data_IF_564245058256
#
_entry.id   IF_564245058256
#
_cell.length_a   1.000
_cell.length_b   1.000
_cell.length_c   1.000
_cell.angle_alpha   90.00
_cell.angle_beta   90.00
_cell.angle_gamma   90.00
#
_symmetry.space_group_name_H-M   'P 1'
#
loop_
_entity.id
_entity.type
_entity.pdbx_description
1 polymer ?
#
# COMPACT_ATOMS: atom_id res chain seq x y z
N UNK A 1 -2.14 13.52 31.35
CA UNK A 1 -2.93 11.96 31.51
C UNK A 1 -1.75 11.05 30.49
N UNK A 2 -0.60 11.36 31.03
CA UNK A 2 0.24 10.01 31.70
C UNK A 2 0.96 9.10 31.27
N UNK A 3 1.70 8.80 30.95
CA UNK A 3 2.75 7.62 30.66
C UNK A 3 2.52 6.66 31.77
N UNK A 4 2.08 6.41 32.45
CA UNK A 4 1.59 5.34 33.65
C UNK A 4 0.43 4.29 32.67
N UNK A 5 -0.05 4.68 31.71
CA UNK A 5 -0.59 3.66 30.79
C UNK A 5 -0.29 2.66 29.57
N UNK A 6 0.60 3.22 29.30
CA UNK A 6 1.42 2.69 28.01
C UNK A 6 3.11 1.92 28.63
N UNK A 7 3.21 0.63 28.03
CA UNK A 7 4.81 0.42 27.93
C UNK A 7 5.68 1.09 27.03
N UNK A 8 5.90 2.54 27.49
CA UNK A 8 7.48 3.42 26.87
C UNK A 8 7.93 3.29 26.85
N UNK A 9 8.52 2.50 28.30
CA UNK A 9 9.73 2.07 28.21
C UNK A 9 9.85 0.32 28.87
N UNK A 10 9.00 -0.85 27.57
CA UNK A 10 9.19 -1.73 27.31
C UNK A 10 8.64 -1.81 25.66
N UNK A 11 9.67 -2.76 25.22
CA UNK A 11 10.03 -2.46 23.85
C UNK A 11 9.08 -2.35 23.15
N UNK A 12 8.66 -1.91 21.81
CA UNK A 12 7.85 -2.21 21.11
C UNK A 12 7.55 -3.80 20.30
N UNK A 13 6.80 -4.13 20.04
CA UNK A 13 5.99 -4.64 19.17
C UNK A 13 6.49 -4.36 17.74
N UNK A 14 7.16 -5.05 16.53
CA UNK A 14 7.45 -4.90 14.95
C UNK A 14 6.50 -5.42 14.44
N UNK A 15 5.80 -5.21 13.56
CA UNK A 15 5.18 -5.87 12.55
C UNK A 15 5.21 -5.61 11.20
N UNK A 16 6.11 -6.61 10.40
CA UNK A 16 6.39 -6.00 8.66
C UNK A 16 5.62 -7.42 7.92
N UNK A 17 5.11 -6.56 6.96
CA UNK A 17 4.31 -7.33 6.11
C UNK A 17 4.79 -6.64 4.60
N UNK A 18 4.91 -7.32 3.19
CA UNK A 18 4.96 -7.35 2.11
C UNK A 18 4.01 -7.48 1.32
N UNK A 19 3.59 -6.87 0.65
CA UNK A 19 2.47 -7.26 -0.34
C UNK A 19 2.58 -6.74 -1.93
N UNK A 20 1.83 -7.74 -2.88
CA UNK A 20 2.29 -6.98 -4.18
C UNK A 20 0.85 -7.27 -4.91
N UNK A 21 0.80 -6.98 -6.05
CA UNK A 21 -0.71 -7.49 -6.73
C UNK A 21 -0.41 -6.66 -8.16
N UNK A 22 -1.94 -6.50 -8.96
CA UNK A 22 -2.07 -5.81 -10.24
C UNK A 22 -3.31 -5.94 -10.16
N UNK A 23 -3.66 -4.74 -10.85
CA UNK A 23 -5.42 -4.60 -11.73
C UNK A 23 -5.18 -4.24 -12.92
N UNK A 24 -6.21 -4.02 -13.75
CA UNK A 24 -6.30 -3.54 -15.50
C UNK A 24 -7.28 -2.32 -15.25
N UNK A 25 -6.71 -1.40 -16.05
CA UNK A 25 -7.31 -0.26 -16.63
C UNK A 25 -7.58 0.03 -17.96
N UNK A 26 -8.83 -0.17 -18.15
CA UNK A 26 -9.59 -0.24 -20.01
C UNK A 26 -9.38 1.05 -20.15
N UNK A 27 -7.98 1.53 -20.11
CA UNK A 27 -7.50 3.01 -21.02
C UNK A 27 -5.99 2.91 -21.80
N UNK A 28 -5.84 3.57 -22.02
CA UNK A 28 -3.66 3.64 -22.84
C UNK A 28 -3.53 4.16 -21.46
N UNK A 29 -2.14 3.93 -21.33
CA UNK A 29 -0.83 4.32 -20.10
C UNK A 29 -1.17 6.14 -19.98
N UNK A 30 -0.93 6.77 -20.72
CA UNK A 30 -1.43 8.38 -21.01
C UNK A 30 -2.61 8.81 -20.43
N UNK A 31 -3.70 8.14 -20.55
CA UNK A 31 -5.04 8.50 -20.23
C UNK A 31 -5.02 8.50 -18.42
N UNK A 32 -4.65 7.60 -18.00
CA UNK A 32 -4.79 7.07 -16.68
C UNK A 32 -3.60 7.97 -15.95
N UNK A 33 -2.49 7.91 -16.30
CA UNK A 33 -1.69 8.56 -15.58
C UNK A 33 -1.94 10.43 -15.79
N UNK A 34 -2.48 10.86 -16.98
CA UNK A 34 -3.27 12.07 -16.90
C UNK A 34 -4.06 12.12 -15.88
N UNK A 35 -5.37 10.88 -15.13
CA UNK A 35 -5.97 10.99 -14.25
C UNK A 35 -5.24 10.68 -12.42
N UNK A 36 -4.33 9.80 -12.86
CA UNK A 36 -3.74 9.51 -11.75
C UNK A 36 -2.33 11.01 -11.04
N UNK A 37 -2.03 11.86 -11.79
CA UNK A 37 -1.50 12.97 -11.30
C UNK A 37 -2.40 14.22 -10.96
N UNK A 38 -4.10 13.67 -11.24
CA UNK A 38 -4.71 14.74 -10.57
C UNK A 38 -5.44 14.09 -9.40
N UNK A 39 -4.81 13.76 -8.64
CA UNK A 39 -5.08 12.83 -7.04
C UNK A 39 -5.83 13.48 -6.17
N UNK A 40 -5.29 14.78 -6.23
CA UNK A 40 -6.46 15.63 -5.37
C UNK A 40 -7.98 15.47 -5.49
N UNK A 41 -8.24 15.19 -7.35
CA UNK A 41 -9.75 15.66 -7.40
C UNK A 41 -9.99 14.10 -6.98
N UNK A 42 -9.50 13.24 -7.02
CA UNK A 42 -10.15 11.77 -6.37
C UNK A 42 -9.89 10.71 -5.80
N UNK A 43 -8.61 11.22 -4.67
CA UNK A 43 -8.11 10.11 -3.78
C UNK A 43 -9.09 10.34 -3.05
N UNK A 44 -9.49 11.13 -2.22
CA UNK A 44 -10.65 11.65 -0.90
C UNK A 44 -12.17 10.76 -1.24
N UNK A 45 -12.62 10.66 -2.49
CA UNK A 45 -13.77 10.15 -2.82
C UNK A 45 -13.65 8.77 -2.74
N UNK A 46 -12.47 7.96 -3.76
CA UNK A 46 -11.94 6.59 -3.53
C UNK A 46 -11.32 5.86 -1.91
N UNK A 47 -11.27 7.13 -1.37
CA UNK A 47 -10.74 6.08 0.23
C UNK A 47 -11.54 5.77 0.90
N UNK A 48 -12.91 5.98 0.55
CA UNK A 48 -13.81 5.31 1.69
C UNK A 48 -13.89 3.87 1.88
N UNK A 49 -14.07 3.12 3.14
CA UNK A 49 -14.54 3.72 3.98
C UNK A 49 -13.30 4.39 5.01
N UNK A 50 -12.23 4.32 4.33
CA UNK A 50 -11.08 5.20 5.03
C UNK A 50 -11.34 6.69 4.68
N UNK A 51 -10.66 7.67 5.84
CA UNK A 51 -11.23 8.76 6.09
C UNK A 51 -9.81 9.48 5.03
N UNK A 52 -9.86 10.52 4.43
CA UNK A 52 -8.75 11.13 3.60
C UNK A 52 -8.73 12.56 4.20
N UNK A 53 -7.33 12.49 4.83
CA UNK A 53 -7.24 14.68 4.44
C UNK A 53 -6.33 14.98 3.93
N UNK A 54 -6.80 16.07 3.07
CA UNK A 54 -5.42 16.46 2.27
C UNK A 54 -4.40 17.48 3.11
N UNK A 55 -2.94 17.04 3.08
CA UNK A 55 -2.09 17.78 3.62
C UNK A 55 -1.25 18.43 2.48
N UNK A 56 -1.13 19.50 2.56
CA UNK A 56 -0.50 20.33 1.10
C UNK A 56 -0.72 19.98 -0.22
N UNK A 57 0.09 19.93 -0.84
CA UNK A 57 -0.30 19.84 -1.97
C UNK A 57 -0.40 17.57 -2.68
N UNK A 58 0.93 17.00 -2.14
CA UNK A 58 1.05 15.88 -2.28
C UNK A 58 0.68 14.49 -1.21
N UNK A 59 0.31 15.68 0.12
CA UNK A 59 0.00 14.75 1.11
C UNK A 59 -1.08 14.36 1.66
N UNK A 60 -1.60 13.50 2.31
CA UNK A 60 -2.78 13.16 2.87
C UNK A 60 -2.48 12.39 4.20
N UNK A 61 -3.49 12.31 5.27
CA UNK A 61 -3.37 11.93 6.28
C UNK A 61 -5.17 10.68 6.16
N UNK A 62 -4.44 9.84 5.93
CA UNK A 62 -6.00 8.40 6.34
C UNK A 62 -6.01 8.07 7.66
N UNK A 63 -6.99 8.21 7.84
CA UNK A 63 -7.79 7.22 8.87
C UNK A 63 -8.26 5.88 8.17
N UNK A 64 -7.59 4.77 8.79
CA UNK A 64 -7.96 3.52 8.10
C UNK A 64 -9.54 3.17 8.81
N UNK A 65 -9.91 3.21 10.07
CA UNK A 65 -11.09 2.99 10.88
C UNK A 65 -10.72 2.64 12.42
N UNK A 66 -11.58 1.15 13.06
CA UNK A 66 -11.06 1.37 14.07
C UNK A 66 -10.85 -0.57 14.37
N UNK A 67 -9.84 -0.62 15.09
CA UNK A 67 -9.32 -2.06 15.32
C UNK A 67 -9.05 -2.59 16.11
N UNK A 68 -9.26 -3.74 17.06
CA UNK A 68 -9.02 -4.25 18.31
C UNK A 68 -9.32 -5.90 18.18
N UNK A 69 -8.26 -6.32 19.42
CA UNK A 69 -8.35 -7.47 20.03
C UNK A 69 -8.06 -7.88 21.11
N UNK A 70 -8.48 -8.40 22.11
CA UNK A 70 -7.88 -8.79 23.23
C UNK A 70 -7.98 -7.75 24.15
N UNK A 71 -9.37 -6.72 23.89
CA UNK A 71 -9.48 -5.69 24.93
C UNK A 71 -8.77 -4.48 24.56
N UNK A 72 -7.91 -4.26 23.45
CA UNK A 72 -7.01 -3.12 22.66
C UNK A 72 -7.57 -2.52 21.54
N UNK A 73 -8.14 -1.70 21.63
CA UNK A 73 -8.66 -1.25 20.22
C UNK A 73 -7.69 -0.13 19.76
N UNK A 74 -7.38 0.59 18.72
CA UNK A 74 -6.53 1.44 17.91
C UNK A 74 -7.21 1.85 16.43
N UNK A 75 -7.24 3.28 16.12
CA UNK A 75 -7.56 3.93 15.20
C UNK A 75 -6.31 4.50 14.24
N UNK A 76 -5.85 3.27 13.35
CA UNK A 76 -4.94 3.96 12.92
C UNK A 76 -4.56 5.31 12.14
N UNK A 77 -3.87 6.32 12.27
CA UNK A 77 -3.68 7.30 11.26
C UNK A 77 -2.46 6.86 10.73
N UNK A 78 -2.51 7.50 9.29
CA UNK A 78 -0.89 7.35 8.67
C UNK A 78 -0.50 8.92 7.52
N UNK A 79 0.55 9.29 8.03
CA UNK A 79 0.28 10.23 6.77
C UNK A 79 1.37 9.49 5.49
N UNK A 80 0.24 10.21 4.45
CA UNK A 80 1.23 9.56 3.32
C UNK A 80 1.34 11.04 2.27
N UNK A 81 2.87 10.42 1.01
CA UNK A 81 2.80 11.51 0.59
C UNK A 81 3.13 10.97 -1.04
N UNK A 82 2.01 11.33 -1.93
CA UNK A 82 1.75 11.10 -3.40
C UNK A 82 3.16 11.63 -4.07
N UNK A 83 4.69 11.17 -4.37
CA UNK A 83 5.09 11.46 -5.32
C UNK A 83 4.75 11.48 -6.62
N UNK A 84 5.30 12.54 -7.41
CA UNK A 84 5.33 12.41 -8.81
C UNK A 84 5.92 11.53 -9.09
N UNK A 85 4.87 11.00 -10.54
CA UNK A 85 5.69 9.97 -11.08
C UNK A 85 6.94 10.10 -11.64
N UNK A 86 7.94 9.31 -11.76
CA UNK A 86 9.56 9.31 -12.33
C UNK A 86 9.36 7.77 -13.43
N UNK A 87 9.18 8.20 -14.66
CA UNK A 87 9.35 7.29 -15.98
C UNK A 87 8.25 6.44 -15.75
N UNK A 88 7.13 6.55 -15.09
CA UNK A 88 5.96 5.58 -15.61
C UNK A 88 6.01 5.27 -14.12
N UNK A 89 6.07 5.21 -13.12
CA UNK A 89 6.26 4.98 -11.67
C UNK A 89 5.85 5.42 -10.85
N UNK A 90 5.18 5.68 -9.84
CA UNK A 90 4.37 6.25 -8.62
C UNK A 90 4.68 5.51 -7.39
N UNK A 91 5.42 6.64 -6.34
CA UNK A 91 5.29 6.80 -5.30
C UNK A 91 4.95 6.97 -4.30
N UNK A 92 4.77 5.99 -2.93
CA UNK A 92 4.14 6.83 -1.78
C UNK A 92 4.97 6.05 -0.73
N UNK A 93 5.41 7.20 0.04
CA UNK A 93 6.03 7.59 1.16
C UNK A 93 5.57 7.53 2.31
N UNK A 94 5.67 7.88 3.66
CA UNK A 94 5.20 8.22 4.74
C UNK A 94 5.71 9.58 5.23
N UNK A 95 4.71 10.49 5.59
CA UNK A 95 4.52 11.61 6.24
C UNK A 95 4.55 11.59 7.69
N UNK A 96 5.01 12.62 8.43
CA UNK A 96 4.30 12.76 10.07
C UNK A 96 2.92 13.22 9.59
N UNK A 97 2.42 12.77 10.70
CA UNK A 97 0.82 13.41 11.28
C UNK A 97 1.27 14.46 11.73
N UNK A 98 0.23 15.67 11.43
CA UNK A 98 0.36 17.38 12.03
C UNK A 98 -0.51 16.74 13.47
N UNK A 99 0.49 17.69 14.17
CA UNK A 99 -0.51 17.90 15.27
C UNK A 99 -0.91 16.73 16.31
N UNK A 100 -0.31 15.58 15.92
CA UNK A 100 -1.04 14.25 16.80
C UNK A 100 0.27 14.04 17.86
N UNK A 101 -0.28 13.83 19.46
CA UNK A 101 0.86 13.56 20.20
C UNK A 101 0.92 11.89 19.78
N UNK A 102 2.20 11.22 20.50
CA UNK A 102 2.55 10.29 20.30
C UNK A 102 1.51 8.76 20.02
N UNK A 103 0.95 8.60 19.19
CA UNK A 103 -0.04 7.11 18.63
C UNK A 103 0.37 6.03 19.24
N UNK A 104 1.26 5.73 19.67
CA UNK A 104 1.79 4.65 20.84
C UNK A 104 1.70 3.23 19.35
N UNK A 105 2.31 4.40 18.28
CA UNK A 105 2.74 3.67 17.05
C UNK A 105 3.25 4.57 15.99
N UNK A 106 4.28 3.72 15.38
CA UNK A 106 4.90 4.32 13.99
C UNK A 106 4.46 3.47 12.91
N UNK A 107 4.36 3.94 12.06
CA UNK A 107 4.07 3.31 10.86
C UNK A 107 5.20 3.57 9.65
N UNK A 108 5.50 3.03 9.36
CA UNK A 108 6.56 2.77 7.64
C UNK A 108 5.97 2.19 6.07
N UNK A 109 5.15 2.88 5.80
CA UNK A 109 4.38 2.76 4.41
C UNK A 109 5.67 3.28 3.34
N UNK A 110 5.95 2.60 2.78
CA UNK A 110 6.53 2.20 1.04
C UNK A 110 5.89 1.77 0.01
N UNK A 111 5.20 2.16 -0.50
CA UNK A 111 4.61 2.28 -2.34
C UNK A 111 5.34 2.08 -3.46
N UNK A 112 4.87 1.32 -3.99
CA UNK A 112 5.36 1.64 -5.85
C UNK A 112 4.66 1.14 -6.60
N UNK A 113 4.30 1.61 -7.47
CA UNK A 113 3.42 1.49 -8.57
C UNK A 113 3.58 1.16 -9.77
N UNK A 114 3.37 0.42 -11.31
CA UNK A 114 4.15 0.97 -12.46
C UNK A 114 2.97 0.15 -13.20
N UNK A 115 2.73 1.69 -14.14
CA UNK A 115 2.02 1.38 -15.31
C UNK A 115 2.55 0.64 -16.43
N UNK A 116 2.48 -0.31 -17.04
CA UNK A 116 2.28 -1.38 -18.19
C UNK A 116 1.70 -1.10 -19.23
N UNK A 117 2.13 -0.85 -20.48
CA UNK A 117 0.87 -0.70 -21.54
C UNK A 117 0.61 -2.06 -22.16
N UNK A 118 -0.75 -2.79 -22.32
CA UNK A 118 -1.07 -4.30 -22.95
C UNK A 118 -2.10 -3.63 -23.89
N UNK A 119 -1.98 -4.90 -24.48
CA UNK A 119 -2.50 -4.82 -26.14
C UNK A 119 -3.79 -6.06 -25.66
N UNK A 120 -5.09 -5.94 -25.89
CA UNK A 120 -5.89 -7.13 -26.40
C UNK A 120 -5.80 -7.95 -27.49
N UNK A 121 -5.69 -9.06 -27.14
CA UNK A 121 -5.46 -10.09 -27.72
C UNK A 121 -6.83 -10.91 -28.61
N UNK A 122 -7.26 -10.94 -29.66
CA UNK A 122 -8.23 -11.11 -30.10
C UNK A 122 -8.78 -12.55 -30.06
N UNK A 123 -8.30 -13.47 -29.41
CA UNK A 123 -8.64 -14.86 -29.23
C UNK A 123 -8.92 -14.93 -28.07
N UNK A 124 -8.42 -13.62 -26.91
CA UNK A 124 -8.98 -14.25 -25.53
C UNK A 124 -9.35 -13.29 -25.37
N UNK A 125 -9.60 -11.57 -25.82
CA UNK A 125 -9.62 -10.84 -25.11
C UNK A 125 -11.28 -10.31 -26.01
N UNK A 126 -12.15 -10.90 -26.47
CA UNK A 126 -13.35 -10.51 -27.14
C UNK A 126 -14.31 -9.58 -26.74
N UNK A 127 -14.31 -9.87 -25.43
CA UNK A 127 -15.22 -8.71 -24.60
C UNK A 127 -14.68 -7.33 -24.56
N UNK A 128 -12.83 -7.09 -24.66
CA UNK A 128 -12.49 -6.01 -24.30
C UNK A 128 -12.74 -5.31 -26.07
N UNK A 129 -12.67 -6.07 -27.06
CA UNK A 129 -12.60 -6.06 -28.29
C UNK A 129 -13.81 -5.20 -28.68
N UNK A 130 -15.08 -6.00 -28.12
CA UNK A 130 -16.68 -5.86 -28.38
C UNK A 130 -17.07 -4.09 -27.68
N UNK A 131 -15.92 -3.78 -26.84
CA UNK A 131 -16.05 -2.49 -26.26
C UNK A 131 -14.90 -1.47 -27.03
N UNK A 132 -14.60 -1.85 -27.87
CA UNK A 132 -13.12 -1.29 -28.91
C UNK A 132 -12.13 -1.01 -27.71
N UNK A 133 -11.84 -1.62 -26.95
CA UNK A 133 -10.65 -1.71 -26.15
C UNK A 133 -9.27 -2.53 -26.76
N UNK A 134 -8.82 -2.12 -27.32
CA UNK A 134 -8.06 -1.97 -27.99
C UNK A 134 -6.23 -2.31 -27.03
N UNK A 135 -5.81 -0.93 -26.60
CA UNK A 135 -4.85 -1.07 -25.75
C UNK A 135 -5.39 -0.32 -24.25
N UNK A 136 -4.64 -1.21 -23.12
CA UNK A 136 -4.95 -0.66 -21.92
C UNK A 136 -3.86 -0.92 -21.02
N UNK A 137 -4.24 -0.98 -19.57
CA UNK A 137 -3.01 -0.63 -19.11
C UNK A 137 -3.23 -1.59 -17.86
N UNK A 138 -2.05 -2.25 -17.33
CA UNK A 138 -2.19 -3.36 -16.40
C UNK A 138 -0.81 -2.51 -15.11
N UNK A 139 -1.43 -1.72 -14.17
CA UNK A 139 -0.86 -1.30 -12.61
C UNK A 139 -0.45 -2.56 -12.08
N UNK A 140 0.95 -2.76 -11.57
CA UNK A 140 1.49 -3.28 -10.83
C UNK A 140 1.78 -2.62 -9.65
N UNK A 141 1.24 -3.21 -8.29
CA UNK A 141 1.89 -2.36 -7.00
C UNK A 141 2.89 -3.14 -5.85
N UNK A 142 3.29 -2.60 -5.71
CA UNK A 142 4.20 -3.41 -4.11
C UNK A 142 3.98 -2.54 -2.98
N UNK A 143 3.92 -2.77 -1.78
CA UNK A 143 4.14 -1.95 -0.49
C UNK A 143 4.38 -2.89 0.39
N UNK A 144 5.60 -2.49 1.07
CA UNK A 144 6.59 -2.57 2.08
C UNK A 144 5.65 -1.77 3.08
N UNK A 145 5.31 -2.87 4.37
CA UNK A 145 4.38 -2.17 5.39
C UNK A 145 5.44 -2.54 6.99
N UNK A 146 5.97 -1.78 7.35
CA UNK A 146 6.26 -1.61 8.85
C UNK A 146 5.46 -0.94 9.91
N UNK A 147 5.27 -1.75 10.84
CA UNK A 147 3.93 -0.94 12.19
C UNK A 147 4.93 -1.47 13.17
N UNK A 148 5.50 -0.20 13.90
CA UNK A 148 5.93 -0.52 15.58
C UNK A 148 4.76 -0.11 16.33
N UNK A 149 4.77 -0.71 17.39
CA UNK A 149 3.66 -0.95 18.12
C UNK A 149 3.95 -0.56 19.84
N UNK A 150 3.59 -0.04 20.83
CA UNK A 150 4.25 0.21 21.85
C UNK A 150 2.77 -0.13 22.81
N UNK A 151 2.37 -1.52 23.05
CA UNK A 151 1.20 -1.81 23.80
C UNK A 151 1.09 -1.00 25.22
N UNK A 152 -0.46 -1.04 25.73
CA UNK A 152 -0.32 -1.09 27.40
C UNK A 152 0.27 -2.14 27.89
N UNK A 153 0.75 -1.91 29.17
CA UNK A 153 0.96 -3.28 29.89
C UNK A 153 0.95 -4.72 30.40
N UNK A 154 -0.91 -4.25 30.08
CA UNK A 154 -1.76 -5.82 30.29
C UNK A 154 -1.16 -6.79 29.01
N UNK A 155 -0.92 -6.14 27.70
CA UNK A 155 -0.63 -6.95 26.48
C UNK A 155 0.19 -7.65 26.65
N UNK A 156 1.71 -7.31 27.40
CA UNK A 156 2.89 -7.60 27.40
C UNK A 156 2.70 -8.87 28.08
N UNK A 157 1.60 -9.09 29.61
CA UNK A 157 1.54 -10.20 29.84
C UNK A 157 0.95 -11.45 29.22
N UNK A 158 0.75 -11.36 27.58
CA UNK A 158 0.76 -12.27 26.60
C UNK A 158 1.31 -12.83 25.97
N UNK A 159 1.28 -14.46 25.34
CA UNK A 159 2.75 -14.89 25.18
C UNK A 159 3.09 -14.36 23.52
N UNK A 160 4.30 -13.73 23.51
CA UNK A 160 4.94 -12.90 22.46
C UNK A 160 4.20 -13.71 20.96
N UNK A 161 4.30 -15.34 20.78
CA UNK A 161 3.97 -14.93 19.36
C UNK A 161 2.46 -15.25 19.25
N UNK A 162 1.51 -15.16 20.61
CA UNK A 162 0.21 -14.48 20.22
C UNK A 162 0.26 -13.40 19.80
N UNK A 163 0.40 -12.38 20.25
CA UNK A 163 0.86 -11.10 19.90
C UNK A 163 1.19 -10.61 18.52
N UNK A 164 2.31 -11.28 18.24
CA UNK A 164 2.73 -11.28 16.67
C UNK A 164 1.86 -11.77 15.83
N UNK A 165 1.46 -13.35 16.02
CA UNK A 165 0.53 -13.40 15.24
C UNK A 165 -1.02 -13.21 15.30
N UNK A 166 -0.87 -12.46 15.94
CA UNK A 166 -2.71 -12.13 15.89
C UNK A 166 -2.40 -10.73 15.16
N UNK A 167 -1.16 -9.59 15.57
CA UNK A 167 -1.39 -8.03 14.71
C UNK A 167 -0.69 -8.49 12.84
N UNK A 168 0.10 -9.70 12.87
CA UNK A 168 0.59 -9.97 11.51
C UNK A 168 -0.84 -9.96 10.56
N UNK A 169 -1.74 -11.14 11.38
CA UNK A 169 -2.89 -11.41 10.67
C UNK A 169 -4.08 -10.08 10.52
N UNK A 170 -3.93 -9.14 11.86
CA UNK A 170 -5.04 -8.04 11.19
C UNK A 170 -4.02 -7.30 10.80
N UNK A 171 -3.12 -6.81 9.97
CA UNK A 171 -2.58 -5.76 9.14
C UNK A 171 -2.47 -6.26 7.96
N UNK A 172 -2.23 -7.88 7.75
CA UNK A 172 -2.77 -8.42 6.78
C UNK A 172 -4.51 -8.29 6.33
N UNK A 173 -5.03 -8.72 6.93
CA UNK A 173 -6.74 -8.15 6.81
C UNK A 173 -6.71 -6.63 6.25
N UNK A 174 -6.34 -6.01 7.01
CA UNK A 174 -6.50 -4.73 7.17
C UNK A 174 -6.17 -4.05 5.66
N UNK A 175 -4.51 -4.89 5.18
CA UNK A 175 -4.10 -4.25 3.92
C UNK A 175 -4.84 -5.08 2.42
N UNK A 176 -5.32 -6.37 2.84
CA UNK A 176 -6.47 -6.70 1.77
C UNK A 176 -7.54 -6.17 1.39
N UNK A 177 -8.32 -5.75 2.88
CA UNK A 177 -9.72 -4.84 2.68
C UNK A 177 -9.33 -3.71 2.28
N UNK A 178 -8.60 -2.86 2.09
CA UNK A 178 -8.63 -1.72 2.09
C UNK A 178 -8.05 -1.40 0.49
N UNK A 179 -7.09 -2.19 0.22
CA UNK A 179 -6.18 -2.19 -0.97
C UNK A 179 -7.64 -3.07 -1.78
N UNK A 180 -7.98 -4.26 -2.05
CA UNK A 180 -9.18 -4.36 -2.75
C UNK A 180 -10.21 -3.50 -2.70
N UNK A 181 -10.97 -2.74 -1.74
CA UNK A 181 -11.81 -1.63 -1.61
C UNK A 181 -11.61 -0.57 -2.77
N UNK A 182 -10.19 0.36 -2.69
CA UNK A 182 -9.71 1.29 -2.82
C UNK A 182 -9.16 0.64 -4.54
N UNK A 183 -8.77 0.19 -5.18
CA UNK A 183 -8.34 -0.45 -6.12
C UNK A 183 -9.76 -0.11 -6.73
N UNK A 184 -10.89 -1.17 -6.57
CA UNK A 184 -12.25 -1.23 -7.24
C UNK A 184 -13.00 0.35 -7.36
N UNK A 185 -13.01 1.16 -6.19
CA UNK A 185 -12.77 1.98 -6.22
C UNK A 185 -12.29 3.60 -7.17
N UNK A 186 -10.78 3.54 -7.47
CA UNK A 186 -10.25 3.87 -8.45
C UNK A 186 -10.53 3.57 -9.49
N UNK A 187 -10.48 2.54 -9.87
CA UNK A 187 -11.31 1.83 -11.39
C UNK A 187 -12.25 1.86 -11.61
N UNK A 188 -13.40 2.08 -10.76
CA UNK A 188 -14.71 2.91 -10.85
C UNK A 188 -15.05 4.25 -11.19
N UNK A 189 -14.36 5.09 -10.22
CA UNK A 189 -14.25 6.30 -10.76
C UNK A 189 -13.72 6.61 -11.99
N UNK A 190 -12.37 5.94 -12.03
CA UNK A 190 -11.65 6.48 -13.65
C UNK A 190 -12.38 6.06 -14.56
N UNK A 191 -13.49 4.68 -14.42
CA UNK A 191 -13.72 4.15 -16.15
C UNK A 191 -14.88 5.17 -15.98
N UNK A 192 -16.01 5.28 -14.96
CA UNK A 192 -17.14 6.58 -14.98
C UNK A 192 -16.60 8.29 -15.39
N UNK A 193 -15.22 8.44 -15.17
CA UNK A 193 -14.89 9.52 -15.78
C UNK A 193 -14.46 9.95 -16.76
N UNK A 194 -13.98 8.48 -17.73
CA UNK A 194 -13.96 8.51 -19.06
C UNK A 194 -15.33 7.87 -19.82
N UNK A 195 -16.35 7.79 -19.25
CA UNK A 195 -17.70 7.84 -19.82
C UNK A 195 -17.99 5.91 -20.16
N UNK A 196 -16.89 5.11 -19.60
CA UNK A 196 -17.13 3.71 -19.70
C UNK A 196 -17.96 3.04 -18.90
N UNK A 197 -19.14 2.49 -19.87
CA UNK A 197 -19.85 1.60 -18.88
C UNK A 197 -19.36 0.24 -19.18
N UNK A 198 -18.94 -0.69 -18.15
CA UNK A 198 -18.14 -1.74 -17.83
C UNK A 198 -19.16 -3.31 -17.99
N UNK A 199 -20.48 -2.86 -17.61
CA UNK A 199 -21.53 -3.16 -16.64
C UNK A 199 -21.09 -4.23 -15.06
N UNK A 200 -21.74 -5.19 -15.22
CA UNK A 200 -22.23 -5.69 -13.62
C UNK A 200 -20.97 -6.52 -13.99
N UNK A 201 -21.15 -7.35 -14.77
CA UNK A 201 -20.03 -9.01 -15.16
C UNK A 201 -18.88 -8.73 -14.91
N UNK A 202 -18.34 -7.38 -15.10
CA UNK A 202 -17.07 -7.34 -15.69
C UNK A 202 -16.26 -7.37 -14.14
N UNK A 203 -16.91 -6.86 -13.26
CA UNK A 203 -16.71 -6.43 -12.13
C UNK A 203 -15.96 -7.18 -11.14
N UNK A 204 -15.92 -8.59 -11.67
CA UNK A 204 -15.45 -9.79 -10.78
C UNK A 204 -14.14 -10.23 -10.96
N UNK A 205 -13.77 -10.07 -12.48
CA UNK A 205 -11.86 -10.99 -12.81
C UNK A 205 -10.67 -10.36 -12.96
N UNK A 206 -10.38 -8.97 -12.33
CA UNK A 206 -9.25 -8.00 -12.23
C UNK A 206 -8.76 -7.34 -11.77
N UNK A 207 -8.61 -8.11 -10.30
CA UNK A 207 -7.66 -7.83 -9.23
C UNK A 207 -7.21 -8.55 -8.33
N UNK A 208 -5.76 -8.74 -8.51
CA UNK A 208 -4.99 -9.68 -7.43
C UNK A 208 -4.17 -9.01 -6.85
N UNK A 209 -4.12 -9.25 -5.03
CA UNK A 209 -3.41 -9.05 -4.52
C UNK A 209 -2.86 -9.91 -3.08
N UNK A 210 -1.49 -10.21 -3.43
CA UNK A 210 -1.41 -11.35 -2.46
C UNK A 210 -0.30 -10.73 -1.34
N UNK A 211 -0.13 -11.36 -0.26
CA UNK A 211 0.81 -11.44 0.68
C UNK A 211 1.84 -11.89 0.21
N UNK A 212 3.02 -11.56 -0.14
CA UNK A 212 4.56 -11.91 -0.39
C UNK A 212 4.76 -12.80 0.66
N UNK A 213 5.26 -14.04 0.87
CA UNK A 213 5.80 -14.71 2.10
C UNK A 213 7.19 -13.98 1.77
N UNK A 214 7.84 -12.89 2.91
CA UNK A 214 9.06 -11.88 3.24
C UNK A 214 10.26 -12.64 2.24
N UNK A 215 10.42 -12.24 1.51
CA UNK A 215 12.14 -12.83 0.69
C UNK A 215 13.01 -11.72 1.83
N UNK A 216 13.49 -13.13 3.01
CA UNK A 216 14.54 -12.27 3.83
C UNK A 216 15.35 -10.83 3.11
N UNK A 217 15.61 -9.87 3.70
CA UNK A 217 16.30 -8.82 3.28
C UNK A 217 17.45 -9.64 2.15
N UNK A 218 17.90 -9.18 1.37
CA UNK A 218 18.68 -9.29 0.65
C UNK A 218 20.12 -8.70 1.86
N UNK A 219 21.29 -9.65 2.43
CA UNK A 219 21.77 -8.81 2.90
C UNK A 219 22.86 -7.81 2.09
N UNK A 220 22.66 -6.15 2.66
CA UNK A 220 23.45 -5.18 1.89
C UNK A 220 24.78 -6.37 1.95
N UNK A 221 25.41 -5.57 0.39
CA UNK A 221 26.76 -5.88 0.17
C UNK A 221 27.14 -5.51 1.20
N UNK A 222 28.43 -6.51 1.65
CA UNK A 222 29.35 -5.97 2.77
C UNK A 222 30.45 -4.66 2.61
N UNK A 223 30.76 -4.24 2.97
CA UNK A 223 32.08 -3.23 2.82
C UNK A 223 33.05 -3.78 1.92
N UNK A 224 33.28 -3.63 0.85
CA UNK A 224 34.48 -4.28 -0.25
C UNK A 224 35.37 -4.96 0.39
N UNK A 225 35.71 -6.15 0.61
CA UNK A 225 36.73 -6.81 0.80
C UNK A 225 38.00 -5.94 -0.05
N UNK A 226 38.93 -5.50 0.48
CA UNK A 226 40.10 -4.99 -0.24
C UNK A 226 40.67 -5.86 -1.81
N UNK A 227 40.65 -5.83 -2.80
CA UNK A 227 41.19 -6.33 -3.40
C UNK A 227 42.57 -7.11 -2.81
N UNK A 228 42.67 -8.42 -2.86
CA UNK A 228 44.50 -8.96 -2.59
C UNK A 228 44.97 -8.65 -3.55
N UNK A 229 46.45 -8.54 -3.39
CA UNK A 229 47.06 -8.22 -4.32
C UNK A 229 47.74 -9.30 -5.27
N UNK A 230 47.48 -9.05 -6.44
CA UNK A 230 47.57 -9.86 -7.91
C UNK A 230 49.81 -10.25 -7.46
N UNK A 231 49.59 -11.46 -7.91
CA UNK A 231 51.27 -12.41 -7.32
C UNK A 231 51.53 -11.49 -8.69
N UNK A 232 52.78 -11.62 -8.34
CA UNK A 232 53.83 -10.88 -9.32
C UNK A 232 54.01 -11.83 -10.80
N UNK A 233 54.27 -11.53 -11.52
CA UNK A 233 54.81 -12.20 -12.86
C UNK A 233 55.93 -12.92 -13.01
N UNK A 234 56.44 -13.94 -12.40
CA UNK A 234 57.86 -14.29 -13.45
C UNK A 234 57.70 -15.73 -12.93
#
# INVERSE_FOLDING_TARGET
MTDAQYGTNLPPFIFHNQFRGWMEVYAPVLRYETYLNNHQDWFHRCAHPMKAEPVGKHGYILTIGRYGSHGYEVEPKIGLHLLPQEQGVYRIETIPVPEQPFLNYEVNFQAAMALVPMRANPTTDRDLLALNILDYTRVNWELDLRVEMYFPRFIYRLPHGLIQGTGNRVLAQIVRQVSYRLTAKVQDDFHKTIGLDIGQRWRRKRFHAERVRTLTPTPAPGPDTPDEPEPPAA
#
